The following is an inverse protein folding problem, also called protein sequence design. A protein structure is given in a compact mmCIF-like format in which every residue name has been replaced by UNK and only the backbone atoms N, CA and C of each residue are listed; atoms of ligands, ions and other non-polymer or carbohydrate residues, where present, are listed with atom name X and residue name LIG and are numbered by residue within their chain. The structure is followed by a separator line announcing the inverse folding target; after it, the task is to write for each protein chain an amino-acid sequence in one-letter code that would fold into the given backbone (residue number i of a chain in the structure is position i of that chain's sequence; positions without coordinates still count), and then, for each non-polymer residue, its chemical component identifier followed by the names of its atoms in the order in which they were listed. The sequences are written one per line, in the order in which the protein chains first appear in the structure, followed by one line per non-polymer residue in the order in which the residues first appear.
data_IF_430273401297
#
_entry.id   IF_430273401297
#
_cell.length_a   1.000
_cell.length_b   1.000
_cell.length_c   1.000
_cell.angle_alpha   90.00
_cell.angle_beta   90.00
_cell.angle_gamma   90.00
#
_symmetry.space_group_name_H-M   'P 1'
#
loop_
_entity.id
_entity.type
_entity.pdbx_description
1 polymer ?
#
# COMPACT_ATOMS: atom_id res chain seq x y z
N UNK A 1 8.46 67.69 -27.13
CA UNK A 1 7.06 66.54 -26.52
C UNK A 1 6.12 66.38 -27.37
N UNK A 2 5.34 65.32 -27.52
CA UNK A 2 4.79 64.53 -28.70
C UNK A 2 3.55 65.23 -29.37
N UNK A 3 3.38 65.34 -30.50
CA UNK A 3 1.92 65.81 -31.54
C UNK A 3 0.77 64.34 -31.37
N UNK A 4 -0.23 65.05 -31.87
CA UNK A 4 -1.46 64.76 -32.30
C UNK A 4 -2.70 63.51 -32.05
N UNK A 5 -3.42 63.60 -32.16
CA UNK A 5 -4.92 63.20 -32.24
C UNK A 5 -4.84 61.67 -33.49
N UNK A 6 -5.92 60.88 -33.45
CA UNK A 6 -6.71 60.63 -34.27
C UNK A 6 -7.67 59.52 -33.53
N UNK A 7 -9.22 59.51 -34.42
CA UNK A 7 -10.22 58.75 -34.24
C UNK A 7 -10.64 57.44 -34.73
N UNK A 8 -12.12 57.42 -34.77
CA UNK A 8 -12.79 56.10 -34.57
C UNK A 8 -12.71 55.02 -36.06
N UNK A 9 -13.18 53.90 -35.46
CA UNK A 9 -14.01 52.73 -36.08
C UNK A 9 -13.88 51.19 -35.03
N UNK A 10 -14.62 50.09 -35.16
CA UNK A 10 -15.83 49.66 -35.96
C UNK A 10 -14.52 48.31 -36.31
N UNK A 11 -14.95 47.18 -36.61
CA UNK A 11 -16.00 46.11 -36.19
C UNK A 11 -15.83 44.73 -35.93
N UNK A 12 -16.26 44.20 -35.00
CA UNK A 12 -17.59 43.30 -35.59
C UNK A 12 -17.11 42.20 -36.73
N UNK A 13 -16.82 40.66 -36.24
CA UNK A 13 -16.86 39.55 -36.93
C UNK A 13 -16.65 38.63 -36.19
N UNK A 14 -17.71 37.60 -35.94
CA UNK A 14 -18.27 36.21 -35.33
C UNK A 14 -18.98 35.38 -36.55
N UNK A 15 -18.70 34.21 -36.16
CA UNK A 15 -19.43 32.91 -36.86
C UNK A 15 -19.09 32.86 -37.74
N UNK A 16 -19.00 31.93 -38.87
CA UNK A 16 -18.98 30.78 -39.41
C UNK A 16 -19.01 29.01 -39.28
N UNK A 17 -20.58 28.78 -39.12
CA UNK A 17 -20.82 26.67 -38.77
C UNK A 17 -20.68 26.35 -39.75
N UNK A 18 -19.83 24.98 -39.42
CA UNK A 18 -19.81 23.74 -40.24
C UNK A 18 -20.25 22.44 -39.70
N UNK A 19 -21.26 22.16 -39.85
CA UNK A 19 -22.43 20.71 -39.40
C UNK A 19 -21.82 20.14 -40.56
N UNK A 20 -22.14 18.60 -39.99
CA UNK A 20 -22.50 17.53 -41.26
C UNK A 20 -22.45 16.18 -40.46
N UNK A 21 -23.79 15.46 -41.00
CA UNK A 21 -24.50 14.45 -40.89
C UNK A 21 -25.22 14.06 -42.10
N UNK A 22 -25.74 13.33 -42.07
CA UNK A 22 -26.11 11.89 -41.71
C UNK A 22 -25.67 10.62 -42.63
N UNK A 23 -25.44 9.45 -42.37
CA UNK A 23 -26.15 8.43 -42.54
C UNK A 23 -24.96 7.18 -41.79
N UNK A 24 -25.64 6.27 -40.89
CA UNK A 24 -27.61 5.48 -41.15
C UNK A 24 -27.07 4.05 -41.84
N UNK A 25 -26.44 2.46 -41.06
CA UNK A 25 -27.03 1.25 -41.60
C UNK A 25 -26.72 0.32 -40.42
N UNK A 26 -27.97 -0.41 -40.64
CA UNK A 26 -28.21 -1.06 -39.39
C UNK A 26 -27.75 -2.26 -39.52
N UNK A 27 -27.59 -3.10 -38.02
CA UNK A 27 -28.30 -4.30 -37.26
C UNK A 27 -27.90 -5.72 -38.33
N UNK A 28 -26.94 -6.45 -37.84
CA UNK A 28 -27.87 -7.94 -36.87
C UNK A 28 -26.43 -8.83 -36.04
N UNK A 29 -27.16 -8.96 -34.68
CA UNK A 29 -26.83 -10.20 -34.26
C UNK A 29 -25.66 -10.86 -34.54
N UNK A 30 -25.20 -11.35 -32.96
CA UNK A 30 -23.93 -12.58 -32.96
C UNK A 30 -23.62 -12.91 -31.58
N UNK A 31 -23.30 -13.57 -30.76
CA UNK A 31 -22.51 -14.15 -30.50
C UNK A 31 -21.77 -13.49 -29.02
N UNK A 32 -22.61 -13.39 -27.75
CA UNK A 32 -21.29 -13.77 -26.49
C UNK A 32 -20.83 -15.18 -26.13
N UNK A 33 -19.65 -14.76 -26.07
CA UNK A 33 -19.02 -15.81 -25.24
C UNK A 33 -18.21 -15.94 -23.55
N UNK A 34 -18.59 -16.91 -23.00
CA UNK A 34 -17.86 -16.64 -21.22
C UNK A 34 -16.92 -17.29 -21.37
N UNK A 35 -16.26 -16.26 -20.15
CA UNK A 35 -15.29 -17.54 -19.72
C UNK A 35 -15.53 -17.72 -18.60
N UNK A 36 -15.73 -19.38 -19.08
CA UNK A 36 -16.13 -20.69 -18.49
C UNK A 36 -14.65 -21.07 -18.01
N UNK A 37 -14.54 -20.88 -16.51
CA UNK A 37 -13.15 -21.40 -15.68
C UNK A 37 -14.24 -22.99 -15.27
N UNK A 38 -13.83 -23.79 -15.86
CA UNK A 38 -14.16 -25.12 -14.51
C UNK A 38 -13.57 -25.20 -13.78
N UNK A 39 -14.37 -25.84 -12.99
CA UNK A 39 -13.77 -26.52 -11.47
C UNK A 39 -13.41 -27.95 -11.39
N UNK A 40 -12.43 -28.08 -10.26
CA UNK A 40 -12.30 -29.99 -10.08
C UNK A 40 -12.05 -29.78 -8.77
N UNK A 41 -13.05 -30.32 -8.10
CA UNK A 41 -12.66 -30.69 -6.83
C UNK A 41 -11.73 -32.05 -6.39
N UNK A 42 -11.18 -31.54 -5.21
CA UNK A 42 -10.48 -32.86 -4.81
C UNK A 42 -11.02 -33.92 -4.34
N UNK A 43 -10.30 -35.17 -4.45
CA UNK A 43 -10.37 -36.25 -3.92
C UNK A 43 -9.07 -36.63 -2.93
N UNK A 44 -9.14 -36.69 -1.36
CA UNK A 44 -7.97 -37.29 -0.75
C UNK A 44 -8.48 -39.38 -0.90
N UNK A 45 -7.70 -39.91 -0.08
CA UNK A 45 -6.78 -39.91 0.98
C UNK A 45 -5.92 -40.89 0.65
N UNK A 46 -5.20 -40.73 1.97
CA UNK A 46 -4.27 -41.66 3.07
C UNK A 46 -3.25 -42.64 2.36
N UNK A 47 -1.86 -42.86 2.48
CA UNK A 47 -1.51 -43.73 3.53
C UNK A 47 -0.05 -43.82 4.11
N UNK A 48 0.32 -43.34 5.32
CA UNK A 48 1.65 -44.14 5.86
C UNK A 48 2.38 -44.05 5.24
N UNK A 49 3.48 -43.83 6.19
CA UNK A 49 4.52 -44.69 7.11
C UNK A 49 5.44 -43.81 7.93
N UNK A 50 5.52 -44.64 8.90
CA UNK A 50 6.91 -43.92 9.87
C UNK A 50 7.42 -45.54 10.19
N UNK A 51 8.91 -45.50 10.95
CA UNK A 51 9.61 -44.12 11.57
C UNK A 51 11.42 -44.98 11.20
N UNK A 52 12.34 -44.39 12.04
CA UNK A 52 13.28 -44.52 12.42
C UNK A 52 14.59 -45.25 12.76
N UNK A 53 15.61 -44.84 13.00
CA UNK A 53 16.88 -44.88 13.43
C UNK A 53 18.14 -45.18 12.08
N UNK A 54 19.24 -44.47 12.59
CA UNK A 54 20.45 -45.18 12.83
C UNK A 54 22.07 -44.75 12.22
N UNK A 55 22.68 -44.53 13.23
CA UNK A 55 24.29 -44.29 13.21
C UNK A 55 25.34 -43.93 12.09
N UNK A 56 25.87 -43.15 13.32
CA UNK A 56 27.48 -42.43 12.00
C UNK A 56 28.35 -44.02 12.60
N UNK A 57 29.38 -44.33 12.14
CA UNK A 57 31.06 -43.72 12.57
C UNK A 57 31.87 -42.86 11.03
N UNK A 58 32.49 -41.35 11.37
CA UNK A 58 33.43 -41.62 11.46
C UNK A 58 35.02 -41.47 10.45
N UNK A 59 36.03 -40.73 10.51
CA UNK A 59 37.17 -40.32 10.18
C UNK A 59 37.91 -40.31 8.65
N UNK A 60 37.67 -39.41 7.52
CA UNK A 60 39.02 -39.79 6.49
C UNK A 60 39.16 -38.04 5.92
N UNK A 61 40.52 -37.94 6.43
CA UNK A 61 40.98 -36.67 5.64
C UNK A 61 41.71 -37.06 4.16
N UNK A 62 41.42 -35.22 3.56
CA UNK A 62 42.77 -35.02 2.74
C UNK A 62 42.33 -33.68 1.92
N UNK A 63 43.10 -32.14 2.07
CA UNK A 63 42.87 -31.05 1.90
C UNK A 63 43.06 -30.46 0.26
N UNK A 64 42.10 -30.39 -0.21
CA UNK A 64 41.83 -29.90 -1.31
C UNK A 64 41.94 -28.30 -1.51
N UNK A 65 43.18 -27.79 -2.46
CA UNK A 65 43.29 -26.54 -2.75
C UNK A 65 42.54 -25.85 -3.27
N UNK A 66 41.60 -24.91 -3.21
CA UNK A 66 40.01 -24.76 -3.36
C UNK A 66 39.77 -23.31 -3.53
N UNK A 67 40.50 -22.01 -4.49
CA UNK A 67 40.33 -21.30 -4.52
C UNK A 67 39.55 -19.92 -3.50
N UNK A 68 40.27 -19.70 -2.93
CA UNK A 68 39.50 -18.42 -1.84
C UNK A 68 38.55 -17.67 -3.02
N UNK A 69 37.24 -17.49 -2.87
CA UNK A 69 36.03 -16.99 -3.49
C UNK A 69 35.91 -15.40 -2.74
N UNK A 70 36.28 -15.12 -1.98
CA UNK A 70 36.50 -14.13 -0.88
C UNK A 70 37.33 -12.75 -0.71
N UNK A 71 37.26 -12.05 -1.90
CA UNK A 71 38.49 -11.01 -1.85
C UNK A 71 37.75 -9.38 -2.31
N UNK A 72 36.01 -9.64 -1.34
CA UNK A 72 35.54 -8.55 -1.55
C UNK A 72 34.92 -7.92 -0.25
N UNK A 73 35.05 -9.12 0.86
CA UNK A 73 34.70 -8.01 2.46
C UNK A 73 36.27 -7.52 2.74
N UNK A 74 37.27 -7.71 1.92
CA UNK A 74 38.85 -7.56 2.69
C UNK A 74 38.99 -5.88 2.39
N UNK A 75 38.27 -5.45 1.62
CA UNK A 75 38.46 -3.67 1.00
C UNK A 75 37.50 -2.83 1.80
N UNK A 76 36.80 -3.64 2.73
CA UNK A 76 35.73 -2.71 3.67
C UNK A 76 36.42 -2.74 4.91
N UNK A 77 36.84 -3.61 5.63
CA UNK A 77 37.70 -3.58 6.85
C UNK A 77 38.11 -2.25 7.27
N UNK A 78 37.33 -1.27 7.84
CA UNK A 78 37.98 -0.05 8.63
C UNK A 78 36.88 -0.43 9.60
N UNK A 79 37.91 0.49 10.55
CA UNK A 79 37.45 0.19 11.76
C UNK A 79 36.02 1.50 11.90
N UNK A 80 35.66 1.65 13.42
CA UNK A 80 34.57 2.60 13.51
C UNK A 80 35.18 3.98 14.26
N UNK A 81 36.47 4.69 13.44
CA UNK A 81 37.16 5.70 14.12
C UNK A 81 36.25 6.74 13.48
N UNK A 82 35.89 7.53 14.59
CA UNK A 82 35.05 8.81 14.73
C UNK A 82 35.80 9.65 13.66
N UNK A 83 34.73 10.83 13.09
CA UNK A 83 35.37 11.63 12.40
C UNK A 83 35.94 13.05 12.96
N UNK A 84 37.47 12.82 12.32
CA UNK A 84 38.21 13.90 12.69
C UNK A 84 37.97 15.43 11.81
N UNK A 85 38.61 16.41 12.02
CA UNK A 85 39.05 17.45 10.88
C UNK A 85 39.64 17.06 9.45
N UNK A 86 38.67 16.65 8.80
CA UNK A 86 39.18 16.12 7.56
C UNK A 86 38.84 16.91 6.55
N UNK A 87 39.04 16.81 5.23
CA UNK A 87 38.37 17.92 4.00
C UNK A 87 37.47 16.69 3.22
N UNK A 88 37.53 15.20 4.00
CA UNK A 88 36.54 14.28 3.24
C UNK A 88 34.71 15.17 3.81
N UNK A 89 34.20 15.36 3.19
CA UNK A 89 32.65 15.66 3.61
C UNK A 89 32.26 15.36 2.60
N UNK A 90 30.57 14.45 3.41
CA UNK A 90 29.09 14.21 2.80
C UNK A 90 28.84 15.55 2.89
N UNK A 91 28.34 15.90 1.77
CA UNK A 91 27.55 17.62 1.35
C UNK A 91 26.50 17.34 1.67
N UNK A 92 25.94 16.30 1.39
CA UNK A 92 24.10 16.69 0.73
C UNK A 92 24.05 14.46 0.60
N UNK A 93 22.43 14.34 1.53
CA UNK A 93 22.15 13.13 1.35
C UNK A 93 20.58 13.20 0.41
N UNK A 94 20.44 12.72 -1.13
CA UNK A 94 18.92 12.83 -1.05
C UNK A 94 18.23 11.51 -1.64
N UNK A 95 17.03 11.26 -0.96
CA UNK A 95 16.55 9.92 -1.25
C UNK A 95 15.62 10.03 -2.61
N UNK A 96 16.36 8.64 -3.36
CA UNK A 96 15.40 7.98 -4.78
C UNK A 96 13.55 8.24 -4.18
N UNK A 97 13.06 8.68 -5.63
CA UNK A 97 11.87 8.66 -5.62
C UNK A 97 11.26 7.60 -5.75
N UNK A 98 9.94 7.36 -4.98
CA UNK A 98 9.26 5.82 -4.81
C UNK A 98 9.41 5.59 -6.38
N UNK A 99 9.74 4.14 -6.60
CA UNK A 99 9.11 3.65 -8.52
C UNK A 99 7.93 4.01 -8.19
N UNK A 100 7.35 4.87 -9.21
CA UNK A 100 5.90 5.25 -10.18
C UNK A 100 5.33 3.84 -10.12
N UNK A 101 4.06 4.19 -10.42
CA UNK A 101 3.32 3.09 -11.12
C UNK A 101 3.20 3.83 -12.75
N UNK A 102 3.36 2.87 -13.83
CA UNK A 102 3.46 2.69 -15.11
C UNK A 102 2.09 3.94 -15.65
N UNK A 103 0.59 3.47 -15.22
CA UNK A 103 0.23 4.10 -15.20
C UNK A 103 0.04 5.47 -15.45
N UNK A 104 -0.28 6.68 -15.76
CA UNK A 104 0.05 8.19 -15.68
C UNK A 104 -0.91 8.73 -14.82
N UNK A 105 -2.23 8.42 -14.85
CA UNK A 105 -3.33 8.25 -13.37
C UNK A 105 -2.76 7.81 -11.94
N UNK A 106 -1.92 7.43 -12.06
CA UNK A 106 -1.22 6.69 -10.54
C UNK A 106 0.16 7.52 -10.34
N UNK A 107 0.56 7.94 -11.70
CA UNK A 107 2.58 8.21 -11.43
C UNK A 107 2.67 9.96 -10.51
N UNK A 108 1.32 10.64 -9.94
CA UNK A 108 2.21 11.28 -9.01
C UNK A 108 1.25 11.23 -7.62
N UNK A 109 0.87 10.18 -7.21
CA UNK A 109 0.49 10.44 -5.87
C UNK A 109 1.35 8.79 -5.19
N UNK A 110 2.62 9.49 -4.72
CA UNK A 110 3.23 8.30 -3.93
C UNK A 110 4.00 9.39 -3.23
N UNK A 111 4.68 8.68 -1.67
CA UNK A 111 4.86 9.27 -0.96
C UNK A 111 6.86 8.91 -0.57
N UNK A 112 7.26 10.18 -1.10
CA UNK A 112 8.65 9.88 -0.74
C UNK A 112 9.74 9.80 0.52
N UNK A 113 8.95 10.59 1.70
CA UNK A 113 9.43 10.26 3.07
C UNK A 113 8.46 8.73 3.71
N UNK A 114 8.41 7.90 3.09
CA UNK A 114 7.93 6.50 3.21
C UNK A 114 9.47 5.23 2.94
N UNK A 115 9.27 4.42 3.96
CA UNK A 115 10.28 3.88 3.38
C UNK A 115 9.97 2.39 4.37
N UNK A 116 9.64 1.09 3.28
CA UNK A 116 9.42 -0.35 3.81
C UNK A 116 10.78 -1.11 4.48
N UNK A 117 9.96 -1.74 5.74
CA UNK A 117 10.93 -2.41 6.68
C UNK A 117 10.69 -4.18 6.59
N UNK A 118 10.88 -5.28 6.20
CA UNK A 118 10.32 -5.83 5.66
C UNK A 118 10.39 -6.79 6.99
N UNK A 119 9.80 -8.03 6.89
CA UNK A 119 10.20 -8.59 8.22
C UNK A 119 11.62 -9.37 8.64
N UNK A 120 11.93 -10.17 10.21
CA UNK A 120 13.28 -10.52 9.86
C UNK A 120 13.37 -11.47 9.07
N UNK A 121 14.64 -11.50 8.28
CA UNK A 121 15.04 -12.38 7.33
C UNK A 121 14.05 -12.66 6.01
N UNK A 122 13.43 -10.94 5.50
CA UNK A 122 12.81 -10.87 4.16
C UNK A 122 13.96 -9.98 4.05
N UNK A 123 13.80 -9.44 2.40
CA UNK A 123 13.58 -9.09 1.11
C UNK A 123 13.26 -7.92 1.10
N UNK A 124 13.16 -6.71 0.58
CA UNK A 124 12.50 -6.09 -0.31
C UNK A 124 12.31 -6.17 -1.41
N UNK A 125 11.15 -5.71 -2.39
CA UNK A 125 11.41 -6.43 -3.68
C UNK A 125 11.60 -5.27 -4.74
N UNK A 126 10.82 -4.06 -3.88
CA UNK A 126 11.45 -2.56 -4.17
C UNK A 126 12.67 -2.41 -3.55
N UNK A 127 13.71 -2.01 -4.42
CA UNK A 127 14.85 -1.10 -3.98
C UNK A 127 14.93 0.54 -3.84
N UNK A 128 15.28 1.07 -2.83
CA UNK A 128 15.37 2.29 -2.75
C UNK A 128 16.94 2.55 -3.04
N UNK A 129 17.14 3.86 -3.34
CA UNK A 129 18.52 4.34 -2.71
C UNK A 129 18.76 5.82 -2.34
N UNK A 130 19.91 6.38 -1.85
CA UNK A 130 19.85 7.33 -1.27
C UNK A 130 21.35 8.07 -2.50
N UNK A 131 21.25 9.38 -3.31
CA UNK A 131 22.14 9.97 -4.02
C UNK A 131 22.92 10.63 -2.84
N UNK A 132 24.14 10.23 -3.00
CA UNK A 132 25.25 11.06 -1.06
C UNK A 132 26.29 12.02 -2.60
N UNK A 133 25.97 13.52 -2.08
CA UNK A 133 26.98 14.22 -2.61
C UNK A 133 28.11 14.45 -1.19
N UNK A 134 29.36 14.16 -2.06
CA UNK A 134 30.30 14.64 -1.29
C UNK A 134 31.51 15.32 -1.51
N UNK A 135 32.90 15.48 -0.93
CA UNK A 135 33.86 16.60 -1.06
C UNK A 135 34.81 15.33 -0.82
N UNK A 136 35.81 14.93 -2.50
CA UNK A 136 36.71 14.20 -2.04
C UNK A 136 37.88 14.78 -2.18
N UNK A 137 38.74 14.97 -0.90
CA UNK A 137 39.96 15.72 -0.84
C UNK A 137 41.12 15.33 -2.75
N UNK A 138 42.24 16.09 -2.86
CA UNK A 138 42.97 15.63 -3.92
C UNK A 138 44.21 14.33 -3.25
N UNK A 139 44.32 13.33 -3.71
CA UNK A 139 44.95 12.61 -3.05
C UNK A 139 44.56 11.69 -2.44
N UNK A 140 43.15 11.56 -2.02
CA UNK A 140 42.43 10.48 -1.21
C UNK A 140 41.50 9.66 -1.86
N UNK A 141 42.29 8.55 -2.11
CA UNK A 141 40.52 7.66 -2.79
C UNK A 141 39.71 7.01 -1.95
N UNK A 142 38.65 6.83 -2.22
CA UNK A 142 36.83 6.40 -1.21
C UNK A 142 37.51 5.33 -1.31
N UNK A 143 37.31 4.70 -0.20
CA UNK A 143 37.83 2.66 -0.48
C UNK A 143 36.36 2.22 -0.06
N UNK A 144 36.05 2.66 0.88
CA UNK A 144 34.23 1.85 1.53
C UNK A 144 33.13 3.35 2.05
N UNK A 145 32.33 2.16 1.67
CA UNK A 145 30.36 3.54 2.32
C UNK A 145 30.17 2.28 3.08
N UNK A 146 29.59 3.01 3.85
CA UNK A 146 28.43 2.50 4.87
C UNK A 146 27.16 3.34 5.05
N UNK A 147 26.05 2.44 4.88
CA UNK A 147 24.64 3.02 5.21
C UNK A 147 24.16 2.38 6.41
N UNK A 148 24.41 2.74 7.66
CA UNK A 148 23.91 2.51 8.71
C UNK A 148 22.22 3.41 8.76
N UNK A 149 21.24 2.24 8.90
CA UNK A 149 19.71 2.58 8.93
C UNK A 149 19.65 3.14 11.00
N UNK A 150 18.89 4.20 11.10
CA UNK A 150 19.01 4.72 12.39
C UNK A 150 17.36 4.22 12.85
N UNK A 151 17.29 4.54 14.18
CA UNK A 151 15.60 4.28 14.67
C UNK A 151 16.09 5.74 15.48
N UNK A 152 15.46 7.10 14.21
CA UNK A 152 15.36 8.26 14.52
C UNK A 152 14.11 8.82 15.57
N UNK A 153 12.93 7.77 15.97
CA UNK A 153 12.44 8.03 16.73
C UNK A 153 12.20 8.96 17.84
N UNK A 154 11.72 10.16 18.71
CA UNK A 154 11.82 10.91 19.07
C UNK A 154 12.79 10.65 20.72
N UNK A 155 12.36 9.64 21.33
CA UNK A 155 13.44 9.08 22.58
C UNK A 155 14.33 8.35 22.18
N UNK A 156 14.24 7.62 21.27
CA UNK A 156 15.51 6.48 21.13
C UNK A 156 16.77 6.85 21.14
N UNK A 157 17.07 7.99 21.06
CA UNK A 157 18.91 8.38 21.26
C UNK A 157 19.51 7.89 19.88
N UNK A 158 18.80 7.50 18.55
CA UNK A 158 19.49 7.32 17.48
C UNK A 158 20.15 6.42 17.37
N UNK A 159 20.05 5.16 17.96
CA UNK A 159 20.97 3.69 17.57
C UNK A 159 20.93 3.23 16.45
N UNK A 160 21.94 2.27 15.53
CA UNK A 160 21.97 1.80 14.75
C UNK A 160 20.82 1.20 15.05
N UNK A 161 19.91 0.26 13.49
CA UNK A 161 18.97 -0.61 13.62
C UNK A 161 19.75 -2.06 13.08
N UNK A 162 20.27 -1.68 12.10
CA UNK A 162 21.23 -2.46 11.35
C UNK A 162 21.91 -1.67 10.17
N UNK A 163 23.09 -1.81 9.63
CA UNK A 163 23.86 -1.94 8.35
C UNK A 163 22.98 -2.19 7.24
N UNK A 164 22.26 -1.19 6.65
CA UNK A 164 22.08 -2.17 5.43
C UNK A 164 22.56 -1.58 4.25
N UNK A 165 23.68 -1.66 3.60
CA UNK A 165 24.98 -1.17 2.88
C UNK A 165 26.52 -1.21 3.12
N UNK A 166 27.46 -1.77 3.30
CA UNK A 166 28.75 -1.38 2.96
C UNK A 166 29.82 -2.05 2.27
N UNK A 167 30.28 -1.56 1.07
CA UNK A 167 30.90 -1.71 -0.01
C UNK A 167 31.64 -0.74 -0.29
N UNK A 168 32.59 -0.96 -1.36
CA UNK A 168 33.12 -0.66 -2.14
C UNK A 168 32.69 0.40 -3.47
N UNK A 169 32.78 1.81 -3.56
CA UNK A 169 31.68 2.14 -5.01
C UNK A 169 32.07 1.74 -5.98
N UNK A 170 31.41 1.15 -6.80
CA UNK A 170 31.84 0.62 -8.33
C UNK A 170 31.60 1.47 -9.58
N UNK A 171 31.67 1.21 -10.54
CA UNK A 171 30.91 2.06 -11.47
C UNK A 171 29.44 1.34 -12.65
N UNK A 172 29.65 0.29 -12.24
CA UNK A 172 28.26 -0.58 -12.42
C UNK A 172 27.20 -0.44 -11.23
N UNK A 173 27.79 -0.34 -10.17
CA UNK A 173 26.55 0.15 -8.62
C UNK A 173 27.57 -1.83 -7.44
N UNK A 174 27.42 -2.67 -8.18
CA UNK A 174 28.34 -4.04 -6.94
C UNK A 174 27.33 -4.34 -6.54
N UNK A 175 28.11 -4.24 -5.31
CA UNK A 175 27.09 -4.66 -3.72
C UNK A 175 26.02 -3.73 -3.30
N UNK A 176 25.88 -2.76 -3.76
CA UNK A 176 24.89 -1.42 -3.94
C UNK A 176 25.40 -0.03 -3.68
N UNK A 177 26.75 0.16 -3.91
CA UNK A 177 27.59 1.53 -4.21
C UNK A 177 27.68 2.22 -5.49
N UNK A 178 26.79 2.76 -6.63
CA UNK A 178 27.24 3.19 -7.49
C UNK A 178 28.54 4.70 -7.80
N UNK A 179 29.28 4.82 -8.08
CA UNK A 179 29.91 5.83 -8.51
C UNK A 179 29.21 6.44 -9.57
N UNK A 180 28.50 7.76 -9.41
CA UNK A 180 27.87 8.46 -10.61
C UNK A 180 28.71 9.51 -11.44
N UNK A 181 29.47 10.29 -10.28
CA UNK A 181 30.31 11.25 -10.90
C UNK A 181 31.73 11.34 -9.78
N UNK A 182 32.89 12.03 -9.71
CA UNK A 182 33.60 12.04 -8.99
C UNK A 182 33.23 12.65 -7.30
N UNK A 183 32.04 13.34 -7.23
CA UNK A 183 31.75 13.88 -5.98
C UNK A 183 30.09 13.46 -5.94
N UNK A 184 30.08 12.54 -6.86
CA UNK A 184 28.23 11.66 -6.31
C UNK A 184 28.03 10.21 -6.37
N UNK A 185 27.55 9.82 -5.47
CA UNK A 185 27.14 8.08 -5.18
C UNK A 185 25.88 7.71 -5.65
N UNK A 186 25.35 6.93 -5.82
CA UNK A 186 23.92 5.74 -5.63
C UNK A 186 24.34 4.72 -4.49
N UNK A 187 23.74 4.49 -3.44
CA UNK A 187 24.00 3.94 -2.43
C UNK A 187 22.29 3.32 -2.38
N UNK A 188 22.29 2.08 -2.32
CA UNK A 188 21.37 1.31 -1.65
C UNK A 188 21.02 1.82 -0.34
N UNK A 189 19.48 1.61 0.19
CA UNK A 189 19.27 1.98 1.83
C UNK A 189 17.91 0.92 1.74
N UNK A 190 17.71 0.17 1.19
CA UNK A 190 17.21 -1.52 1.18
C UNK A 190 17.27 -2.46 1.47
N UNK A 191 16.87 -3.35 2.55
CA UNK A 191 17.20 -4.70 2.22
C UNK A 191 17.23 -5.57 1.14
N UNK A 192 18.30 -6.08 0.64
CA UNK A 192 17.65 -7.12 -0.85
C UNK A 192 18.60 -8.80 0.32
N UNK A 193 18.37 -9.83 -1.06
CA UNK A 193 18.55 -10.82 -0.78
C UNK A 193 19.36 -11.45 -0.06
N UNK A 194 20.88 -10.84 -0.51
CA UNK A 194 21.71 -10.71 0.21
C UNK A 194 22.31 -10.25 1.57
N UNK A 195 21.20 -9.29 1.62
CA UNK A 195 21.67 -8.39 2.84
C UNK A 195 19.76 -7.74 3.45
N UNK A 196 19.16 -9.26 4.02
CA UNK A 196 18.59 -9.01 4.31
C UNK A 196 18.05 -8.50 5.94
N UNK A 197 16.72 -7.93 5.94
CA UNK A 197 16.01 -7.21 7.48
C UNK A 197 16.27 -8.28 8.47
N UNK A 198 17.62 -7.59 9.33
CA UNK A 198 17.67 -8.35 11.20
C UNK A 198 17.14 -7.30 11.82
N UNK A 199 16.32 -5.77 11.24
CA UNK A 199 16.03 -5.22 12.84
C UNK A 199 14.87 -6.09 13.69
N UNK A 200 15.60 -6.15 15.14
CA UNK A 200 14.15 -6.89 15.90
C UNK A 200 13.78 -5.82 16.74
N UNK A 201 13.78 -4.41 15.93
CA UNK A 201 12.74 -3.76 17.03
C UNK A 201 11.09 -3.62 16.53
N UNK A 202 10.51 -3.51 17.70
CA UNK A 202 8.52 -3.79 17.52
C UNK A 202 8.53 -2.57 16.69
N UNK A 203 7.60 -2.66 15.80
CA UNK A 203 6.87 -1.88 14.71
C UNK A 203 6.57 -0.28 15.68
N UNK A 204 6.03 -0.39 16.97
CA UNK A 204 5.52 0.39 17.79
C UNK A 204 6.81 1.36 18.66
N UNK A 205 7.98 0.57 18.39
CA UNK A 205 8.83 1.35 19.28
C UNK A 205 9.89 2.02 18.23
N UNK A 206 9.93 1.81 17.03
CA UNK A 206 10.59 2.73 15.75
C UNK A 206 9.21 3.28 14.86
N UNK A 207 8.79 4.33 15.30
CA UNK A 207 7.93 5.39 14.53
C UNK A 207 8.47 6.20 13.43
N UNK A 208 9.87 6.44 13.29
CA UNK A 208 10.91 7.32 12.34
C UNK A 208 12.09 6.38 12.36
N UNK A 209 12.52 6.19 11.17
CA UNK A 209 14.14 6.01 10.77
C UNK A 209 14.49 6.92 10.09
N UNK A 210 15.93 7.03 9.88
CA UNK A 210 17.09 7.86 9.74
C UNK A 210 18.15 6.96 8.77
N UNK A 211 19.09 7.50 7.69
CA UNK A 211 20.14 7.17 7.70
C UNK A 211 21.48 7.95 7.67
N UNK A 212 22.33 6.57 8.14
CA UNK A 212 23.44 7.28 8.48
C UNK A 212 24.27 6.94 7.16
N UNK A 213 24.71 7.81 6.26
CA UNK A 213 26.28 7.70 5.31
C UNK A 213 27.32 8.11 5.88
N UNK A 214 28.45 6.54 6.26
CA UNK A 214 29.38 7.11 6.20
C UNK A 214 30.61 6.85 5.31
N UNK A 215 31.59 7.64 4.61
CA UNK A 215 32.65 7.77 3.79
C UNK A 215 34.03 7.04 4.54
N UNK A 216 34.64 6.20 3.79
CA UNK A 216 35.79 5.78 3.89
C UNK A 216 36.67 5.87 2.67
N UNK A 217 38.09 6.73 3.13
CA UNK A 217 38.61 7.32 2.24
C UNK A 217 39.88 6.83 2.90
N UNK A 218 40.85 6.51 1.93
CA UNK A 218 42.24 6.19 2.51
C UNK A 218 43.23 7.41 1.33
N UNK A 219 44.47 7.98 2.14
CA UNK A 219 44.92 9.06 1.28
C UNK A 219 46.73 8.58 1.01
N UNK A 220 47.15 8.99 0.22
CA UNK A 220 48.92 7.86 -0.13
C UNK A 220 49.74 7.60 0.86
N UNK A 221 49.66 7.79 2.32
CA UNK A 221 50.51 7.35 3.33
C UNK A 221 49.38 6.20 4.14
N UNK A 222 47.95 5.95 3.89
CA UNK A 222 47.27 4.77 3.78
C UNK A 222 46.43 4.94 4.90
N UNK A 223 46.66 6.40 5.73
CA UNK A 223 45.58 7.02 6.70
C UNK A 223 44.29 6.94 6.23
N UNK A 224 43.24 6.13 7.22
CA UNK A 224 41.72 5.99 6.67
C UNK A 224 41.76 7.68 7.00
N UNK A 225 40.56 8.08 6.84
CA UNK A 225 40.02 9.06 6.74
C UNK A 225 38.23 8.91 6.52
N UNK A 226 37.51 9.38 7.77
CA UNK A 226 36.24 9.31 7.56
C UNK A 226 35.41 10.46 7.73
N UNK A 227 34.31 10.58 6.71
CA UNK A 227 33.25 11.73 7.02
C UNK A 227 31.77 10.58 7.12
N UNK A 228 31.37 11.67 7.43
CA UNK A 228 30.05 10.92 8.34
C UNK A 228 28.67 12.22 8.23
N UNK A 229 27.55 11.99 7.39
CA UNK A 229 26.35 12.07 7.80
C UNK A 229 24.80 11.49 7.94
N UNK A 230 24.05 12.21 8.52
CA UNK A 230 22.74 11.83 8.66
C UNK A 230 21.50 12.16 7.79
N UNK A 231 20.95 11.90 7.46
CA UNK A 231 19.94 11.97 6.12
C UNK A 231 18.73 12.62 6.82
N UNK A 232 17.24 13.70 6.74
CA UNK A 232 16.66 13.67 7.47
C UNK A 232 15.42 12.18 7.57
N UNK A 233 14.32 12.56 8.56
CA UNK A 233 13.71 11.58 8.91
C UNK A 233 13.12 10.86 7.88
N UNK A 234 12.91 9.87 7.84
CA UNK A 234 11.34 9.01 7.05
C UNK A 234 10.05 8.56 7.81
N UNK A 235 9.67 8.02 7.73
CA UNK A 235 8.52 7.22 8.46
C UNK A 235 8.62 5.73 7.98
N UNK A 236 8.83 4.43 8.79
CA UNK A 236 8.72 3.51 8.14
C UNK A 236 7.42 2.54 8.00
N UNK A 237 7.26 1.87 7.55
CA UNK A 237 5.79 1.44 7.12
C UNK A 237 6.61 -0.51 7.30
N UNK A 238 5.84 -1.18 8.06
CA UNK A 238 5.93 -2.47 8.35
C UNK A 238 4.96 -3.87 7.70
N UNK A 239 5.32 -4.53 7.49
CA UNK A 239 4.58 -5.96 6.99
C UNK A 239 3.48 -5.71 8.37
N UNK A 240 2.15 -5.91 7.72
CA UNK A 240 1.35 -5.81 8.29
C UNK A 240 1.82 -7.01 9.57
N UNK A 241 0.64 -7.06 10.60
CA UNK A 241 0.61 -8.54 11.60
C UNK A 241 0.21 -9.69 11.23
N UNK A 242 0.81 -10.89 11.43
CA UNK A 242 0.15 -12.22 11.00
C UNK A 242 -1.18 -12.57 11.28
N UNK A 243 -1.72 -13.63 10.82
CA UNK A 243 -2.99 -14.30 10.92
C UNK A 243 -4.14 -12.92 10.05
N UNK A 244 -4.28 -11.80 9.75
CA UNK A 244 -5.34 -11.46 8.97
C UNK A 244 -5.31 -12.50 7.32
N UNK A 245 -6.77 -12.42 7.62
CA UNK A 245 -6.98 -13.06 6.00
C UNK A 245 -7.25 -12.01 5.22
N UNK A 246 -6.76 -12.72 3.52
CA UNK A 246 -6.65 -11.57 2.78
C UNK A 246 -7.68 -11.69 1.79
N UNK A 247 -8.25 -10.83 0.72
CA UNK A 247 -8.78 -11.14 -0.47
C UNK A 247 -8.67 -10.17 -1.72
N UNK A 248 -8.85 -10.67 -2.93
CA UNK A 248 -8.51 -9.46 -3.99
C UNK A 248 -7.14 -9.91 -4.79
N UNK A 249 -6.44 -9.10 -5.52
CA UNK A 249 -5.32 -9.63 -6.68
C UNK A 249 -4.07 -8.89 -5.17
N UNK A 250 -3.00 -9.48 -5.37
CA UNK A 250 -1.63 -9.27 -4.44
C UNK A 250 -0.43 -9.38 -5.98
N UNK A 251 -0.21 -7.82 -6.15
CA UNK A 251 0.97 -7.06 -6.33
C UNK A 251 2.13 -8.09 -6.10
N UNK A 252 2.41 -8.68 -5.58
CA UNK A 252 3.71 -9.42 -4.50
C UNK A 252 4.87 -9.53 -5.15
N UNK A 253 4.84 -9.62 -6.66
CA UNK A 253 6.01 -9.02 -7.58
C UNK A 253 6.47 -7.50 -7.52
N UNK A 254 5.84 -7.10 -6.97
CA UNK A 254 5.47 -5.44 -6.73
C UNK A 254 5.54 -5.07 -5.79
N UNK A 255 6.48 -5.77 -4.75
CA UNK A 255 6.19 -5.59 -3.58
C UNK A 255 4.76 -5.97 -2.57
N UNK A 256 3.81 -5.92 -3.35
CA UNK A 256 3.05 -6.37 -2.53
C UNK A 256 1.69 -5.02 -2.17
N UNK A 257 1.23 -5.30 -1.02
CA UNK A 257 0.34 -3.80 -0.49
C UNK A 257 -0.23 -4.36 1.34
N UNK A 258 0.84 -4.76 1.85
CA UNK A 258 0.61 -5.55 2.75
C UNK A 258 1.75 -4.63 4.33
N UNK A 259 1.98 -3.21 3.52
CA UNK A 259 2.84 -2.07 4.33
C UNK A 259 1.96 -1.36 5.05
N UNK A 260 2.03 -0.95 6.24
CA UNK A 260 1.52 -0.55 7.51
C UNK A 260 2.28 0.30 8.71
N UNK A 261 1.65 1.81 8.99
CA UNK A 261 2.44 2.46 9.68
C UNK A 261 2.56 2.00 11.28
N UNK A 262 3.77 2.16 11.98
CA UNK A 262 3.84 1.86 12.82
C UNK A 262 2.44 1.55 13.82
N UNK A 263 2.11 2.92 13.82
CA UNK A 263 0.41 3.24 14.47
C UNK A 263 -0.72 2.11 14.21
N UNK A 264 -0.14 1.91 12.95
CA UNK A 264 -1.52 0.88 12.24
C UNK A 264 -1.53 -0.54 12.47
N UNK A 265 -0.04 -1.11 12.41
CA UNK A 265 0.59 -2.36 13.07
C UNK A 265 -0.19 -2.20 14.17
N UNK A 266 0.49 -1.52 15.25
CA UNK A 266 -0.35 -1.42 16.99
C UNK A 266 -1.54 -1.58 17.21
N UNK A 267 -2.41 -0.91 16.50
CA UNK A 267 -3.99 -0.93 16.21
C UNK A 267 -4.77 -2.46 15.64
N UNK A 268 -4.05 -2.91 14.49
CA UNK A 268 -4.11 -4.30 13.58
C UNK A 268 -3.51 -5.64 14.86
N UNK A 269 -2.76 -5.27 15.68
CA UNK A 269 -2.13 -6.59 17.13
C UNK A 269 -2.91 -6.15 17.59
N UNK A 270 -4.20 -5.37 18.08
CA UNK A 270 -5.17 -5.61 19.67
C UNK A 270 -6.35 -6.49 18.87
N UNK A 271 -6.19 -7.79 19.16
CA UNK A 271 -7.74 -8.95 18.92
C UNK A 271 -8.86 -8.32 18.98
N UNK A 272 -9.41 -7.45 19.93
CA UNK A 272 -10.71 -6.16 19.55
C UNK A 272 -10.80 -5.48 18.27
N UNK A 273 -9.67 -5.25 17.86
CA UNK A 273 -9.58 -4.46 16.49
C UNK A 273 -9.82 -5.44 15.45
N UNK A 274 -8.76 -6.50 15.33
CA UNK A 274 -8.85 -7.36 14.59
C UNK A 274 -9.50 -7.91 13.88
N UNK A 275 -10.74 -8.09 15.00
CA UNK A 275 -12.03 -8.82 14.84
C UNK A 275 -13.16 -7.69 14.26
N UNK A 276 -12.78 -6.44 13.92
CA UNK A 276 -13.60 -5.57 13.00
C UNK A 276 -13.10 -5.53 11.73
N UNK A 277 -11.82 -6.03 11.28
CA UNK A 277 -11.55 -6.15 9.84
C UNK A 277 -11.39 -7.28 9.44
N UNK A 278 -12.27 -8.57 9.18
CA UNK A 278 -12.58 -9.77 9.12
C UNK A 278 -11.30 -10.20 8.06
N UNK A 279 -11.38 -9.29 6.93
CA UNK A 279 -10.70 -10.16 6.09
C UNK A 279 -9.83 -8.96 5.02
N UNK A 280 -8.74 -8.24 5.17
CA UNK A 280 -8.00 -7.41 4.35
C UNK A 280 -7.89 -7.37 3.13
N UNK A 281 -8.19 -6.30 2.37
CA UNK A 281 -8.11 -6.07 0.52
C UNK A 281 -6.69 -5.35 1.11
N UNK A 282 -6.69 -4.11 0.82
CA UNK A 282 -5.23 -3.15 0.16
C UNK A 282 -5.19 -2.24 1.80
N UNK A 283 -3.82 -1.96 2.03
CA UNK A 283 -3.23 -1.15 3.18
C UNK A 283 -2.68 -0.06 2.48
N UNK A 284 -1.12 -0.47 2.17
CA UNK A 284 -0.29 0.17 1.14
C UNK A 284 0.86 -0.55 0.55
N UNK A 285 1.08 -0.20 -0.69
CA UNK A 285 2.18 -0.23 -1.42
C UNK A 285 3.61 -0.55 -0.36
N UNK A 286 4.59 -1.05 -1.01
CA UNK A 286 6.30 -1.02 -0.66
C UNK A 286 6.63 0.35 -1.13
N UNK A 287 7.16 0.70 0.14
CA UNK A 287 7.60 2.31 0.04
C UNK A 287 6.22 3.34 -0.18
N UNK A 288 5.19 3.21 0.26
CA UNK A 288 4.08 3.59 -0.29
C UNK A 288 3.88 4.22 -1.94
N UNK A 289 4.33 3.25 -2.32
CA UNK A 289 3.94 2.44 -3.65
C UNK A 289 2.52 2.94 -4.29
N UNK A 290 1.98 3.67 -5.42
CA UNK A 290 0.54 3.68 -5.56
C UNK A 290 -0.04 2.17 -6.36
N UNK A 291 -0.97 1.68 -5.42
CA UNK A 291 -1.81 0.73 -5.67
C UNK A 291 -2.82 0.65 -6.78
N UNK A 292 -3.15 1.99 -7.19
CA UNK A 292 -4.17 2.35 -8.49
C UNK A 292 -5.38 3.09 -7.62
N UNK A 293 -5.43 3.99 -6.43
CA UNK A 293 -5.80 4.86 -5.76
C UNK A 293 -5.20 5.70 -4.72
N UNK A 294 -5.21 6.68 -4.28
CA UNK A 294 -4.35 7.89 -4.31
C UNK A 294 -5.03 7.77 -2.40
N UNK A 295 -5.10 6.74 -1.89
CA UNK A 295 -5.06 7.32 -0.28
C UNK A 295 -4.39 6.19 0.37
N UNK A 296 -4.11 4.67 0.07
CA UNK A 296 -3.21 4.07 0.52
C UNK A 296 -1.65 4.44 0.42
N UNK A 297 -1.57 5.76 0.49
CA UNK A 297 0.15 6.13 1.00
C UNK A 297 0.57 6.20 1.97
N UNK A 298 0.38 5.97 3.09
CA UNK A 298 0.51 6.07 4.55
C UNK A 298 0.75 5.34 5.40
N UNK A 299 0.17 4.19 4.97
CA UNK A 299 0.16 2.38 5.93
C UNK A 299 -0.87 2.55 7.18
N UNK A 300 -2.36 3.75 7.07
CA UNK A 300 -3.06 4.30 7.42
C UNK A 300 -4.61 3.95 7.28
N UNK A 301 -4.78 3.43 5.89
CA UNK A 301 -5.40 3.49 4.73
C UNK A 301 -6.35 1.95 4.78
N UNK A 302 -7.40 1.56 5.05
CA UNK A 302 -7.53 0.02 5.27
C UNK A 302 -8.36 -0.35 4.10
N UNK A 303 -9.05 -1.11 3.49
CA UNK A 303 -9.84 -1.81 2.62
C UNK A 303 -10.14 -3.28 3.18
N UNK A 304 -10.70 -3.19 3.91
CA UNK A 304 -11.53 -4.77 4.12
C UNK A 304 -12.51 -5.25 3.53
N UNK A 305 -13.20 -6.34 3.90
CA UNK A 305 -14.30 -7.27 3.11
C UNK A 305 -15.49 -6.36 3.59
N UNK A 306 -16.66 -6.61 3.46
CA UNK A 306 -17.79 -6.34 4.02
C UNK A 306 -17.86 -6.94 5.50
N UNK A 307 -18.16 -5.95 6.17
CA UNK A 307 -19.50 -6.66 7.15
C UNK A 307 -19.99 -7.38 7.27
N UNK A 308 -20.92 -7.82 6.07
CA UNK A 308 -21.88 -9.26 6.17
C UNK A 308 -21.01 -9.54 5.12
N UNK A 309 -21.51 -11.34 5.25
CA UNK A 309 -21.20 -12.14 3.88
C UNK A 309 -22.54 -12.93 3.76
N UNK A 310 -23.04 -12.51 2.71
CA UNK A 310 -23.93 -13.14 1.77
C UNK A 310 -23.93 -14.79 1.93
N UNK A 311 -24.55 -15.81 1.74
CA UNK A 311 -24.64 -17.20 1.59
C UNK A 311 -23.95 -18.00 0.10
N UNK A 312 -23.35 -18.52 -0.07
CA UNK A 312 -23.07 -19.02 -1.64
C UNK A 312 -21.33 -18.16 -1.61
N UNK A 313 -21.26 -16.83 -0.72
CA UNK A 313 -20.09 -16.25 -1.39
C UNK A 313 -18.56 -16.91 -0.46
N UNK A 314 -17.71 -17.28 -1.59
CA UNK A 314 -16.14 -17.38 -0.44
C UNK A 314 -15.60 -15.89 -0.64
N UNK A 315 -15.28 -15.99 0.67
CA UNK A 315 -15.06 -14.53 1.06
C UNK A 315 -13.35 -14.69 0.22
N UNK A 316 -12.77 -15.36 0.05
CA UNK A 316 -10.87 -15.71 -0.16
C UNK A 316 -10.77 -15.44 -1.60
N UNK A 317 -11.81 -15.90 -2.42
CA UNK A 317 -12.21 -15.90 -4.41
C UNK A 317 -11.14 -14.19 -4.76
N UNK A 318 -10.44 -14.58 -5.47
CA UNK A 318 -10.59 -13.45 -6.41
C UNK A 318 -12.15 -12.48 -6.86
N UNK A 319 -12.30 -11.35 -6.52
CA UNK A 319 -13.48 -10.66 -6.92
C UNK A 319 -14.42 -11.01 -5.81
N UNK A 320 -14.05 -11.20 -4.71
CA UNK A 320 -15.14 -11.60 -3.52
C UNK A 320 -16.11 -10.76 -2.97
N UNK A 321 -15.26 -9.57 -2.71
CA UNK A 321 -16.19 -8.32 -2.47
C UNK A 321 -16.97 -7.81 -3.92
N UNK A 322 -17.26 -7.75 -5.07
CA UNK A 322 -17.88 -7.82 -6.09
C UNK A 322 -19.08 -8.94 -6.18
N UNK A 323 -18.29 -9.73 -5.78
CA UNK A 323 -19.35 -11.18 -5.56
C UNK A 323 -20.43 -10.77 -4.66
N UNK A 324 -20.09 -10.13 -3.64
CA UNK A 324 -21.03 -10.11 -2.51
C UNK A 324 -22.03 -9.09 -2.33
N UNK A 325 -21.40 -8.00 -3.21
CA UNK A 325 -21.88 -6.76 -3.74
C UNK A 325 -23.56 -7.18 -4.23
N UNK A 326 -22.99 -8.06 -5.28
CA UNK A 326 -24.30 -8.44 -6.27
C UNK A 326 -24.84 -9.19 -5.81
N UNK A 327 -24.51 -10.18 -4.77
CA UNK A 327 -25.92 -11.11 -3.55
C UNK A 327 -26.56 -9.87 -3.03
N UNK A 328 -26.04 -8.58 -2.51
CA UNK A 328 -27.10 -7.59 -1.82
C UNK A 328 -27.97 -6.63 -3.06
N UNK A 329 -27.78 -6.86 -4.23
CA UNK A 329 -28.57 -6.52 -5.36
C UNK A 329 -29.54 -7.38 -5.33
N UNK A 330 -29.17 -8.77 -5.46
CA UNK A 330 -29.89 -9.84 -5.28
C UNK A 330 -31.30 -9.66 -4.66
N UNK A 331 -30.79 -9.90 -3.58
CA UNK A 331 -31.38 -10.01 -2.06
C UNK A 331 -32.47 -8.58 -2.44
N UNK A 332 -31.85 -7.54 -2.89
CA UNK A 332 -32.39 -6.38 -2.71
C UNK A 332 -33.74 -6.42 -3.37
N UNK A 333 -33.21 -6.81 -4.88
CA UNK A 333 -34.52 -7.02 -6.40
C UNK A 333 -35.65 -8.01 -5.67
N UNK A 334 -35.15 -9.08 -4.76
CA UNK A 334 -36.38 -10.16 -4.48
C UNK A 334 -37.00 -9.12 -3.28
N UNK A 335 -36.25 -8.25 -2.65
CA UNK A 335 -37.32 -7.48 -1.73
C UNK A 335 -38.07 -6.34 -2.34
N UNK A 336 -37.91 -5.43 -3.20
CA UNK A 336 -38.18 -5.06 -3.84
C UNK A 336 -39.42 -5.89 -4.76
N UNK A 337 -39.99 -6.87 -4.77
CA UNK A 337 -40.79 -7.34 -5.50
C UNK A 337 -41.35 -8.46 -4.23
N UNK A 338 -41.46 -7.98 -3.23
CA UNK A 338 -42.31 -8.51 -2.15
C UNK A 338 -41.74 -9.64 -1.57
N UNK A 339 -40.50 -10.31 -1.60
CA UNK A 339 -39.80 -11.84 -1.08
C UNK A 339 -39.23 -11.68 -0.08
N UNK A 340 -39.96 -12.23 1.21
CA UNK A 340 -39.46 -12.58 2.12
C UNK A 340 -38.19 -12.81 2.57
N UNK A 341 -37.60 -13.84 2.18
CA UNK A 341 -36.13 -14.13 2.27
C UNK A 341 -35.06 -13.04 1.53
N UNK A 342 -35.80 -12.45 0.31
CA UNK A 342 -34.94 -11.13 0.28
C UNK A 342 -34.83 -10.05 1.13
N UNK A 343 -35.82 -10.03 1.46
CA UNK A 343 -36.43 -8.56 2.58
C UNK A 343 -35.57 -9.30 4.29
N UNK A 344 -35.71 -10.10 4.54
CA UNK A 344 -34.56 -10.92 5.18
C UNK A 344 -32.92 -10.71 5.20
N UNK A 345 -32.64 -10.92 4.26
CA UNK A 345 -31.44 -10.97 3.60
C UNK A 345 -31.04 -9.58 4.14
N UNK A 346 -31.58 -8.61 3.73
CA UNK A 346 -31.16 -7.57 3.17
C UNK A 346 -31.44 -6.78 4.48
N UNK A 347 -32.40 -6.71 5.67
CA UNK A 347 -32.04 -6.56 7.04
C UNK A 347 -30.85 -7.14 7.81
N UNK A 348 -30.93 -8.76 7.55
CA UNK A 348 -29.64 -9.30 8.02
C UNK A 348 -28.41 -8.10 8.09
N UNK A 349 -28.40 -8.02 6.73
CA UNK A 349 -27.00 -7.09 6.01
C UNK A 349 -27.12 -6.06 6.50
N UNK A 350 -28.26 -5.07 6.90
CA UNK A 350 -28.44 -3.92 7.63
C UNK A 350 -27.87 -4.16 8.77
N UNK A 351 -28.45 -4.50 9.71
CA UNK A 351 -27.89 -4.72 11.40
C UNK A 351 -26.68 -5.59 11.13
N UNK A 352 -26.07 -5.87 10.74
CA UNK A 352 -24.47 -6.83 11.05
C UNK A 352 -23.78 -5.66 10.63
N UNK A 353 -23.75 -4.80 9.37
CA UNK A 353 -23.21 -4.37 8.85
C UNK A 353 -23.21 -2.63 10.27
N UNK A 354 -24.28 -2.09 10.39
CA UNK A 354 -24.85 -1.08 11.25
C UNK A 354 -23.81 -1.76 12.62
N UNK A 355 -23.91 -2.35 13.06
CA UNK A 355 -23.05 -3.20 14.04
C UNK A 355 -21.31 -2.87 14.00
N UNK A 356 -21.52 -3.35 13.27
CA UNK A 356 -19.52 -3.36 12.94
C UNK A 356 -19.50 -1.86 13.00
N UNK A 357 -19.98 -1.49 11.83
CA UNK A 357 -19.64 0.31 11.49
C UNK A 357 -19.65 1.02 12.93
N UNK A 358 -20.82 0.91 13.87
CA UNK A 358 -20.73 1.35 14.80
C UNK A 358 -19.73 0.95 15.81
N UNK A 359 -19.20 -0.51 16.21
CA UNK A 359 -18.13 -0.45 17.19
C UNK A 359 -16.75 0.01 16.26
N UNK A 360 -16.87 0.52 14.74
CA UNK A 360 -15.69 1.32 14.28
C UNK A 360 -15.70 2.31 14.81
N UNK A 361 -16.87 3.40 14.69
CA UNK A 361 -17.22 4.49 15.11
C UNK A 361 -16.55 4.80 16.63
N UNK A 362 -17.11 3.95 17.64
CA UNK A 362 -16.55 3.88 18.80
C UNK A 362 -15.48 4.15 18.68
N UNK A 363 -14.20 3.86 18.18
CA UNK A 363 -12.82 3.26 17.84
C UNK A 363 -12.26 4.70 17.96
N UNK A 364 -11.90 5.53 18.77
CA UNK A 364 -11.17 6.99 18.63
C UNK A 364 -10.16 6.87 17.43
N UNK A 365 -9.31 5.69 17.26
CA UNK A 365 -8.34 6.21 16.53
C UNK A 365 -9.20 5.57 14.90
N UNK A 366 -9.96 4.94 14.25
CA UNK A 366 -10.69 5.07 13.56
C UNK A 366 -11.59 7.09 13.30
N UNK A 367 -10.55 7.76 12.01
CA UNK A 367 -11.01 8.77 11.77
C UNK A 367 -11.99 8.97 10.27
N UNK A 368 -12.07 8.22 9.64
CA UNK A 368 -13.17 7.91 8.55
C UNK A 368 -13.41 6.60 8.12
N UNK A 369 -14.48 6.28 7.89
CA UNK A 369 -15.35 5.28 6.87
C UNK A 369 -15.77 5.71 5.54
N UNK A 370 -15.28 4.86 4.35
CA UNK A 370 -16.17 5.01 3.24
C UNK A 370 -17.01 3.63 3.32
N UNK A 371 -17.82 2.96 2.48
CA UNK A 371 -18.70 2.16 2.08
C UNK A 371 -20.01 2.24 1.01
N UNK A 372 -20.45 1.00 0.57
CA UNK A 372 -21.03 1.28 -0.20
C UNK A 372 -22.49 2.09 -0.15
N UNK A 373 -22.74 2.78 -1.44
CA UNK A 373 -23.40 3.78 -2.25
C UNK A 373 -24.56 3.01 -2.37
N UNK A 374 -24.33 1.64 -2.96
CA UNK A 374 -25.37 1.41 -3.80
C UNK A 374 -25.18 2.40 -5.57
N UNK A 375 -25.06 1.44 -6.55
CA UNK A 375 -24.75 1.90 -7.56
C UNK A 375 -26.21 1.72 -9.33
N UNK A 376 -26.74 2.14 -9.86
CA UNK A 376 -27.60 1.96 -10.83
C UNK A 376 -27.38 0.68 -10.89
N UNK A 377 -28.10 -0.36 -11.25
CA UNK A 377 -28.11 -1.96 -11.66
C UNK A 377 -28.79 -1.60 -13.47
N UNK A 378 -28.10 -2.18 -14.01
CA UNK A 378 -28.23 -2.11 -16.04
C UNK A 378 -29.31 -3.17 -16.14
N UNK A 379 -30.33 -2.48 -16.59
CA UNK A 379 -31.66 -3.34 -16.80
C UNK A 379 -33.16 -3.02 -15.62
N UNK A 380 -32.53 -2.46 -14.61
CA UNK A 380 -33.50 -2.30 -13.78
C UNK A 380 -33.38 -1.29 -12.96
N UNK A 381 -34.52 0.19 -13.69
CA UNK A 381 -34.22 1.56 -13.34
C UNK A 381 -34.96 1.36 -11.79
N UNK A 382 -35.09 1.08 -10.69
CA UNK A 382 -35.68 0.74 -9.71
C UNK A 382 -34.26 0.69 -8.93
N UNK A 383 -33.05 1.04 -9.30
CA UNK A 383 -32.00 0.79 -8.78
C UNK A 383 -31.41 2.52 -9.02
N UNK A 384 -31.37 3.19 -8.47
CA UNK A 384 -30.38 4.68 -8.23
C UNK A 384 -29.42 4.73 -7.14
N UNK A 385 -28.52 5.29 -7.97
CA UNK A 385 -27.12 5.88 -7.00
C UNK A 385 -28.00 6.28 -5.45
N UNK A 386 -27.26 5.09 -4.50
CA UNK A 386 -27.01 5.50 -3.42
C UNK A 386 -28.65 5.16 -2.86
N UNK A 387 -28.77 4.07 -2.97
CA UNK A 387 -30.14 2.62 -2.18
C UNK A 387 -29.72 2.39 -1.19
N UNK A 388 -28.42 1.29 -1.66
CA UNK A 388 -27.98 0.64 -0.40
C UNK A 388 -27.38 1.49 0.99
N UNK A 389 -26.92 3.12 0.78
CA UNK A 389 -27.13 3.70 1.54
C UNK A 389 -28.35 4.18 1.96
N UNK A 390 -29.22 4.49 1.44
CA UNK A 390 -30.97 4.51 1.97
C UNK A 390 -31.15 3.55 3.12
N UNK A 391 -30.75 2.41 2.67
CA UNK A 391 -31.50 1.19 3.48
C UNK A 391 -30.65 1.21 4.59
N UNK A 392 -29.46 1.08 5.08
CA UNK A 392 -28.27 1.10 5.85
C UNK A 392 -28.56 2.57 6.42
N UNK A 393 -29.03 3.83 6.26
CA UNK A 393 -29.30 4.81 6.82
C UNK A 393 -30.24 4.72 7.82
N UNK A 394 -31.41 4.90 6.65
CA UNK A 394 -33.20 5.13 7.31
C UNK A 394 -33.82 3.72 7.52
N UNK A 395 -33.52 2.77 7.04
CA UNK A 395 -34.13 1.40 6.90
C UNK A 395 -34.70 1.55 5.70
N UNK A 396 -34.77 2.34 5.17
CA UNK A 396 -35.65 2.24 3.64
C UNK A 396 -35.23 2.69 2.40
N UNK A 397 -35.91 2.66 1.51
CA UNK A 397 -35.73 2.34 0.33
C UNK A 397 -37.00 2.90 -0.44
N UNK A 398 -37.47 4.01 -1.17
CA UNK A 398 -37.91 4.03 -1.97
C UNK A 398 -37.30 3.95 -3.77
N UNK A 399 -38.43 3.42 -4.18
CA UNK A 399 -38.54 3.49 -5.62
C UNK A 399 -39.65 3.85 -6.73
N UNK A 400 -39.42 3.58 -7.73
CA UNK A 400 -40.41 3.58 -8.56
C UNK A 400 -40.79 2.44 -9.22
N UNK A 401 -41.81 1.72 -9.58
CA UNK A 401 -41.57 0.64 -10.32
C UNK A 401 -42.15 0.54 -11.84
N UNK A 402 -42.38 -0.88 -12.18
CA UNK A 402 -42.82 -0.58 -13.62
C UNK A 402 -43.93 -0.15 -14.46
N UNK A 403 -44.60 0.13 -13.03
CA UNK A 403 -46.29 0.90 -13.43
C UNK A 403 -46.70 2.21 -13.39
N UNK A 404 -44.59 2.72 -12.83
CA UNK A 404 -44.05 4.45 -11.92
C UNK A 404 -45.21 4.53 -10.99
N UNK A 405 -45.44 3.34 -10.12
CA UNK A 405 -46.09 3.69 -8.92
C UNK A 405 -44.62 3.44 -8.00
N UNK A 406 -44.97 4.63 -6.95
CA UNK A 406 -44.36 4.97 -5.33
C UNK A 406 -44.10 3.54 -4.58
N UNK A 407 -42.95 3.10 -4.58
CA UNK A 407 -42.99 1.99 -3.58
C UNK A 407 -41.81 2.04 -2.87
N UNK A 408 -41.49 1.24 -1.76
CA UNK A 408 -40.96 1.17 -0.56
C UNK A 408 -40.55 0.00 0.05
N UNK A 409 -38.85 -0.85 -0.38
CA UNK A 409 -38.51 -1.53 0.54
C UNK A 409 -38.82 -0.94 2.56
N UNK A 410 -39.28 -1.06 3.06
CA UNK A 410 -38.84 -1.44 4.46
C UNK A 410 -38.50 -2.16 5.09
N UNK A 411 -37.27 -1.73 5.76
CA UNK A 411 -36.67 -3.06 6.30
C UNK A 411 -36.93 -3.51 8.18
N UNK A 412 -37.91 -2.80 8.74
CA UNK A 412 -38.05 -2.30 10.16
C UNK A 412 -37.48 -1.71 11.55
N UNK A 413 -36.07 -1.81 10.34
CA UNK A 413 -35.02 -1.67 11.72
C UNK A 413 -34.84 0.25 11.93
N UNK A 414 -35.73 0.70 11.48
CA UNK A 414 -35.70 2.27 11.65
C UNK A 414 -34.56 2.86 11.18
N UNK A 415 -34.08 4.77 11.31
CA UNK A 415 -32.97 5.15 11.18
C UNK A 415 -31.83 4.69 11.77
N UNK A 416 -30.95 4.58 11.60
CA UNK A 416 -29.59 4.71 12.48
C UNK A 416 -28.98 5.86 12.88
N UNK A 417 -29.10 5.95 14.34
CA UNK A 417 -28.96 6.90 14.81
C UNK A 417 -27.04 7.29 15.14
N UNK A 418 -26.38 7.12 14.50
CA UNK A 418 -24.98 6.94 14.06
C UNK A 418 -24.41 7.53 13.08
N UNK A 419 -25.18 8.06 11.77
CA UNK A 419 -25.19 8.14 10.30
C UNK A 419 -24.75 9.52 10.00
N UNK A 420 -24.82 10.63 11.10
CA UNK A 420 -23.94 12.12 10.77
C UNK A 420 -22.87 11.89 12.21
N UNK A 421 -22.38 10.85 12.72
CA UNK A 421 -20.81 10.76 13.33
C UNK A 421 -20.02 11.41 12.38
N UNK A 422 -19.02 12.20 13.34
CA UNK A 422 -17.64 12.76 12.26
C UNK A 422 -17.29 11.63 11.19
N UNK A 423 -17.04 10.04 11.97
CA UNK A 423 -16.28 9.30 11.09
C UNK A 423 -16.72 9.36 9.65
N UNK A 424 -18.39 8.83 9.59
CA UNK A 424 -18.58 8.40 8.57
C UNK A 424 -19.88 9.39 8.41
N UNK A 425 -20.46 10.00 7.27
CA UNK A 425 -21.55 10.97 6.82
C UNK A 425 -22.15 10.52 6.06
N UNK A 426 -23.23 11.12 5.19
CA UNK A 426 -24.09 10.63 4.12
C UNK A 426 -22.86 10.73 3.11
N UNK A 427 -22.54 11.69 2.67
CA UNK A 427 -21.39 11.61 1.32
C UNK A 427 -20.06 10.74 1.43
N UNK A 428 -20.01 9.54 3.00
CA UNK A 428 -18.68 8.72 2.71
C UNK A 428 -19.58 7.61 2.53
N UNK A 429 -20.86 7.46 1.71
CA UNK A 429 -21.10 6.27 1.04
C UNK A 429 -21.22 6.43 -0.23
N UNK A 430 -20.35 6.06 -1.22
CA UNK A 430 -19.91 5.99 -2.15
C UNK A 430 -19.91 4.50 -3.32
N UNK A 431 -20.15 4.80 -4.71
CA UNK A 431 -19.96 3.64 -5.33
C UNK A 431 -18.76 2.82 -5.93
N UNK A 432 -17.34 3.83 -5.94
CA UNK A 432 -16.30 3.25 -5.76
C UNK A 432 -15.89 2.40 -4.40
N UNK A 433 -16.79 2.17 -3.56
CA UNK A 433 -16.33 1.48 -2.47
C UNK A 433 -17.65 0.44 -2.03
N UNK A 434 -18.29 0.14 -3.62
CA UNK A 434 -19.50 -1.13 -3.06
C UNK A 434 -19.20 -2.19 -3.21
N UNK A 435 -17.79 -2.56 -2.91
CA UNK A 435 -17.49 -4.31 -3.15
C UNK A 435 -16.05 -4.40 -2.01
N UNK A 436 -16.38 -3.33 -0.82
CA UNK A 436 -15.55 -3.63 0.55
C UNK A 436 -16.04 -2.44 1.38
N UNK A 437 -15.35 -2.26 2.26
CA UNK A 437 -15.20 -1.05 3.24
C UNK A 437 -13.89 -0.36 3.95
N UNK A 438 -14.00 0.47 3.17
CA UNK A 438 -12.57 1.44 3.50
C UNK A 438 -12.26 1.89 5.24
N UNK A 439 -11.48 2.36 5.84
CA UNK A 439 -11.38 2.41 7.49
C UNK A 439 -10.13 3.10 7.54
N UNK A 440 -9.74 4.81 7.55
CA UNK A 440 -8.69 5.50 7.65
C UNK A 440 -8.67 5.46 9.00
N UNK A 441 -7.56 5.31 9.32
CA UNK A 441 -6.86 5.79 11.33
C UNK A 441 -6.03 6.28 11.12
N UNK A 442 -5.78 7.11 12.64
CA UNK A 442 -5.07 8.12 13.28
C UNK A 442 -4.36 7.46 14.52
N UNK A 443 -2.90 8.28 14.57
CA UNK A 443 -2.97 8.37 15.87
C UNK A 443 -3.21 9.25 16.40
N UNK A 444 -3.73 10.51 16.61
CA UNK A 444 -4.38 11.80 16.84
C UNK A 444 -5.72 11.22 17.30
N UNK A 445 -6.00 10.80 18.52
CA UNK A 445 -6.99 10.23 18.82
C UNK A 445 -8.02 11.42 18.53
N UNK A 446 -9.03 10.64 17.98
CA UNK A 446 -10.37 11.46 17.99
C UNK A 446 -10.57 12.72 19.19
N UNK A 447 -10.77 13.52 19.88
CA UNK A 447 -11.57 14.13 20.65
C UNK A 447 -12.96 13.45 21.22
#
# INVERSE_FOLDING_TARGET
MTLRRLGPRRLLAVAVTAVAVISAGTLQLGGATAWAATAASPESPDELLDPEEGLDPDEGSDPGEGLDPDTTEKDCDVSDAEPGESALEVTAITPDRVPRSTSPKYAKAARDDRVSIPRLNEANVQQRYLTVEYLLPTGVELTCVRVDLLNTSPQAGRPVLQTVTRAAPTADGGEGVKSIGRDELKVRATFDEQHPSKVKGKPSEVTRVGYRVSLFGKDRDGTVITARKDSADFFPLWRMPAGFDRYGQRDDKRGGDDWCSSFAHGWLSVAANKALLPRINDISGEHARNLGHGTHLTGNDIDAFHPYRFSGVDAGALGSGGLNYNRLVAATKAAMNADEDGLRQVTEWAEATRTRLGKLIDNKNVVRIYYAAGSQVKGDARFVTGWASALLRTGRYEFTDAKKESKEVDLGIGAWSRIDNQVIRAKDFRTDHNDHIHVALSETRRK
#
